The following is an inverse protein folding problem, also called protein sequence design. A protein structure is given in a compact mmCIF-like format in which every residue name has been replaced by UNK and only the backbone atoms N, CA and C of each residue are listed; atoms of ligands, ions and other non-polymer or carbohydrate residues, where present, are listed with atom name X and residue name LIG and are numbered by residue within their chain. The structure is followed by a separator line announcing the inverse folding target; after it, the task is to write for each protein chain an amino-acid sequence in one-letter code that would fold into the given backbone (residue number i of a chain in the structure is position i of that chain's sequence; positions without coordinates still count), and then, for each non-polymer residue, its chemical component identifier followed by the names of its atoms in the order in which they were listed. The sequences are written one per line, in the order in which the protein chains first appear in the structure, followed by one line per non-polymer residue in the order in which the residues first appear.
data_IF_530731937290
#
_entry.id   IF_530731937290
#
_cell.length_a   1.000
_cell.length_b   1.000
_cell.length_c   1.000
_cell.angle_alpha   90.00
_cell.angle_beta   90.00
_cell.angle_gamma   90.00
#
_symmetry.space_group_name_H-M   'P 1'
#
loop_
_entity.id
_entity.type
_entity.pdbx_description
1 polymer ?
#
# COMPACT_ATOMS: atom_id res chain seq x y z
N UNK A 1 34.90 49.74 47.67
CA UNK A 1 34.50 48.23 47.54
C UNK A 1 33.58 47.97 47.71
N UNK A 2 32.32 47.58 46.87
CA UNK A 2 31.38 46.92 46.76
C UNK A 2 31.12 45.49 46.56
N UNK A 3 31.00 44.71 47.59
CA UNK A 3 30.68 42.92 47.90
C UNK A 3 29.48 42.77 47.14
N UNK A 4 29.32 42.28 45.73
CA UNK A 4 28.15 41.78 45.54
C UNK A 4 27.96 40.58 45.78
N UNK A 5 27.06 40.03 47.12
CA UNK A 5 27.33 38.48 47.26
C UNK A 5 25.92 37.80 45.94
N UNK A 6 26.69 37.32 45.57
CA UNK A 6 25.45 36.55 44.94
C UNK A 6 25.06 35.36 45.41
N UNK A 7 23.68 35.21 45.88
CA UNK A 7 23.42 34.33 46.47
C UNK A 7 23.02 33.28 45.19
N UNK A 8 24.03 31.95 45.09
CA UNK A 8 23.64 30.81 44.17
C UNK A 8 22.28 30.50 44.74
N UNK A 9 21.33 30.69 44.23
CA UNK A 9 19.90 29.91 44.37
C UNK A 9 20.43 28.11 43.90
N UNK A 10 20.92 27.47 44.73
CA UNK A 10 20.99 25.98 44.05
C UNK A 10 19.86 25.05 43.75
N UNK A 11 20.20 24.33 42.65
CA UNK A 11 18.57 23.67 42.40
C UNK A 11 18.71 22.35 43.27
N UNK A 12 16.97 22.67 43.54
CA UNK A 12 16.25 21.93 44.61
C UNK A 12 16.41 20.69 44.46
N UNK A 13 16.81 19.74 44.91
CA UNK A 13 16.70 18.12 44.53
C UNK A 13 15.08 17.66 44.11
N UNK A 14 14.29 18.60 44.54
CA UNK A 14 13.33 18.23 43.93
C UNK A 14 12.77 18.93 42.26
N UNK A 15 13.61 19.85 42.26
CA UNK A 15 13.47 20.80 41.02
C UNK A 15 14.08 19.33 39.73
N UNK A 16 14.94 18.98 39.87
CA UNK A 16 15.48 17.64 39.12
C UNK A 16 15.10 16.62 39.22
N UNK A 17 13.90 16.16 40.45
CA UNK A 17 13.15 15.68 39.65
C UNK A 17 11.72 15.76 39.24
N UNK A 18 11.32 17.07 39.31
CA UNK A 18 10.60 17.35 38.54
C UNK A 18 10.93 17.33 37.05
N UNK A 19 11.74 17.83 36.67
CA UNK A 19 12.43 17.98 35.60
C UNK A 19 12.69 16.86 34.69
N UNK A 20 13.13 15.61 35.33
CA UNK A 20 13.06 14.29 35.40
C UNK A 20 11.80 13.60 34.99
N UNK A 21 10.45 13.95 35.59
CA UNK A 21 9.06 13.44 35.17
C UNK A 21 8.76 14.11 34.32
N UNK A 22 8.93 15.70 34.03
CA UNK A 22 8.42 15.98 32.87
C UNK A 22 9.12 15.62 31.56
N UNK A 23 10.32 15.26 31.27
CA UNK A 23 11.58 14.79 30.59
C UNK A 23 10.64 13.42 30.04
N UNK A 24 10.36 12.58 31.31
CA UNK A 24 10.09 11.22 30.88
C UNK A 24 8.41 11.15 29.99
N UNK A 25 7.45 12.07 30.60
CA UNK A 25 6.22 12.17 29.88
C UNK A 25 6.46 12.93 28.76
N UNK A 26 7.29 13.52 28.10
CA UNK A 26 7.31 14.52 27.00
C UNK A 26 8.24 13.20 26.18
N UNK A 27 9.15 12.28 26.47
CA UNK A 27 9.86 11.25 25.89
C UNK A 27 8.21 10.23 25.38
N UNK A 28 7.69 9.76 26.10
CA UNK A 28 6.77 8.83 26.56
C UNK A 28 5.58 9.46 25.01
N UNK A 29 5.50 10.88 25.25
CA UNK A 29 4.45 11.20 24.15
C UNK A 29 5.31 11.48 22.81
N UNK A 30 6.25 11.63 22.42
CA UNK A 30 7.24 11.28 21.31
C UNK A 30 7.07 9.84 20.80
N UNK A 31 7.28 8.42 21.57
CA UNK A 31 7.15 7.35 21.33
C UNK A 31 5.72 7.28 20.81
N UNK A 32 4.94 7.59 21.43
CA UNK A 32 3.61 7.31 20.94
C UNK A 32 3.22 8.20 19.09
N UNK A 33 3.75 8.98 19.33
CA UNK A 33 3.97 9.94 17.96
C UNK A 33 4.25 9.17 16.75
N UNK A 34 6.04 8.62 17.00
CA UNK A 34 6.77 7.88 16.13
C UNK A 34 5.84 6.74 15.62
N UNK A 35 5.30 6.24 16.38
CA UNK A 35 4.69 4.87 16.11
C UNK A 35 3.41 4.62 15.26
N UNK A 36 2.98 5.76 15.75
CA UNK A 36 1.76 6.25 14.78
C UNK A 36 2.01 6.81 13.34
N UNK A 37 2.79 7.31 13.02
CA UNK A 37 3.99 8.07 12.20
C UNK A 37 4.41 6.60 11.38
N UNK A 38 4.86 5.63 11.94
CA UNK A 38 5.54 4.60 11.36
C UNK A 38 4.75 3.76 10.44
N UNK A 39 3.04 3.65 11.61
CA UNK A 39 1.77 2.74 11.02
C UNK A 39 1.49 3.54 9.68
N UNK A 40 1.21 5.14 9.45
CA UNK A 40 0.82 5.94 8.50
C UNK A 40 1.71 5.65 7.38
N UNK A 41 3.08 6.12 7.76
CA UNK A 41 4.38 5.57 6.21
C UNK A 41 3.74 4.42 5.69
N UNK A 42 4.05 3.76 6.13
CA UNK A 42 3.99 2.21 6.25
C UNK A 42 2.54 1.69 5.00
N UNK A 43 1.50 2.37 5.75
CA UNK A 43 -0.10 2.30 4.54
C UNK A 43 -0.24 3.50 3.43
N UNK A 44 0.54 4.54 3.59
CA UNK A 44 1.06 5.12 2.35
C UNK A 44 1.93 4.60 1.12
N UNK A 45 3.38 3.97 1.70
CA UNK A 45 3.98 3.49 1.04
C UNK A 45 3.15 2.10 0.00
N UNK A 46 2.75 0.86 0.91
CA UNK A 46 1.57 0.13 0.10
C UNK A 46 0.58 0.72 -0.82
N UNK A 47 0.28 2.08 -0.55
CA UNK A 47 -1.04 2.48 -1.36
C UNK A 47 -0.12 3.14 -3.27
N UNK A 48 1.02 3.68 -2.50
CA UNK A 48 1.64 3.95 -3.35
C UNK A 48 2.03 3.26 -4.47
N UNK A 49 2.56 1.71 -4.29
CA UNK A 49 2.94 0.51 -4.97
C UNK A 49 1.42 -0.23 -5.34
N UNK A 50 0.60 0.17 -5.03
CA UNK A 50 -0.79 -0.01 -5.02
C UNK A 50 -0.87 0.75 -6.73
N UNK A 51 -0.88 2.38 -6.82
CA UNK A 51 -0.98 2.87 -7.46
C UNK A 51 0.07 2.62 -8.83
N UNK A 52 1.59 2.55 -8.48
CA UNK A 52 2.00 1.95 -9.51
C UNK A 52 1.78 0.55 -10.28
N UNK A 53 1.35 -0.75 -9.38
CA UNK A 53 0.55 -1.47 -10.06
C UNK A 53 -0.18 -1.55 -10.81
N UNK A 54 -1.41 -0.47 -10.92
CA UNK A 54 -2.45 -0.46 -11.37
C UNK A 54 -2.29 0.37 -12.64
N UNK A 55 -1.52 1.35 -12.62
CA UNK A 55 -0.81 1.78 -13.77
C UNK A 55 -0.01 1.08 -15.06
N UNK A 56 0.53 0.12 -13.95
CA UNK A 56 1.65 -1.15 -14.50
C UNK A 56 1.11 -1.90 -15.80
N UNK A 57 -0.75 -2.38 -14.89
CA UNK A 57 -1.65 -2.81 -16.03
C UNK A 57 -2.02 -2.17 -16.75
N UNK A 58 -2.22 -1.02 -16.83
CA UNK A 58 -2.89 -0.11 -17.55
C UNK A 58 -2.06 -0.04 -18.49
N UNK A 59 -0.99 0.65 -18.76
CA UNK A 59 0.16 0.27 -19.99
C UNK A 59 0.26 -1.29 -20.24
N UNK A 60 0.00 -2.26 -19.82
CA UNK A 60 0.32 -3.93 -20.28
C UNK A 60 -1.02 -3.76 -21.54
N UNK A 61 -1.96 -2.99 -20.84
CA UNK A 61 -3.29 -2.98 -21.43
C UNK A 61 -2.54 -2.20 -23.03
N UNK A 62 -2.45 -1.43 -22.66
CA UNK A 62 -2.12 -0.17 -24.30
C UNK A 62 -1.40 -0.86 -24.99
N UNK A 63 -0.22 -1.18 -24.27
CA UNK A 63 0.89 -2.19 -25.35
C UNK A 63 0.72 -2.95 -26.18
N UNK A 64 -0.67 -3.87 -25.29
CA UNK A 64 -1.18 -4.91 -26.44
C UNK A 64 -2.87 -4.88 -26.40
N UNK A 65 -3.28 -3.55 -26.80
CA UNK A 65 -3.96 -2.85 -27.65
C UNK A 65 -5.10 -4.01 -28.29
N UNK A 66 -4.71 -4.69 -28.86
CA UNK A 66 -5.44 -5.90 -29.82
C UNK A 66 -5.68 -6.96 -28.95
N UNK A 67 -5.04 -7.68 -27.91
CA UNK A 67 -5.74 -8.37 -27.24
C UNK A 67 -6.64 -7.61 -26.07
N UNK A 68 -6.64 -6.34 -25.60
CA UNK A 68 -8.01 -5.60 -25.29
C UNK A 68 -9.15 -5.48 -26.12
N UNK A 69 -8.89 -5.56 -27.48
CA UNK A 69 -10.48 -5.44 -28.27
C UNK A 69 -9.95 -7.36 -28.99
N UNK A 70 -9.90 -7.96 -28.32
CA UNK A 70 -10.08 -9.26 -28.60
C UNK A 70 -10.98 -9.65 -27.60
N UNK A 71 -10.72 -9.25 -25.85
CA UNK A 71 -11.52 -9.41 -24.87
C UNK A 71 -9.98 -10.42 -23.79
N UNK A 72 -8.81 -10.51 -24.15
CA UNK A 72 -8.47 -11.33 -23.36
C UNK A 72 -8.04 -10.55 -21.83
N UNK A 73 -7.96 -9.58 -21.63
CA UNK A 73 -8.35 -8.37 -20.15
C UNK A 73 -9.55 -8.08 -19.77
N UNK A 74 -10.85 -8.98 -19.73
CA UNK A 74 -12.36 -8.75 -19.67
C UNK A 74 -12.43 -8.80 -18.26
N UNK A 75 -11.37 -9.96 -18.31
CA UNK A 75 -11.32 -10.75 -16.59
C UNK A 75 -10.44 -11.56 -15.84
N UNK A 76 -9.41 -10.43 -15.62
CA UNK A 76 -8.40 -11.05 -15.02
C UNK A 76 -8.82 -11.21 -13.64
N UNK A 77 -7.93 -12.45 -12.82
CA UNK A 77 -8.09 -13.15 -11.63
C UNK A 77 -7.28 -13.90 -10.96
N UNK A 78 -6.35 -13.33 -9.79
CA UNK A 78 -5.67 -14.29 -9.27
C UNK A 78 -4.42 -14.35 -10.29
N UNK A 79 -3.58 -15.39 -10.17
CA UNK A 79 -2.09 -15.48 -11.04
C UNK A 79 -2.74 -16.84 -11.62
N UNK A 80 -3.03 -16.59 -13.06
CA UNK A 80 -2.88 -17.48 -14.00
C UNK A 80 -1.91 -18.65 -14.28
N UNK A 81 -2.01 -19.38 -15.18
CA UNK A 81 -0.83 -20.49 -15.27
C UNK A 81 0.07 -19.74 -16.33
N UNK A 82 1.66 -19.54 -16.17
CA UNK A 82 2.40 -18.72 -17.10
C UNK A 82 2.51 -19.54 -18.37
N UNK A 83 2.10 -18.74 -19.46
CA UNK A 83 2.48 -19.19 -20.81
C UNK A 83 3.96 -19.69 -21.68
N UNK A 84 4.26 -20.45 -22.05
CA UNK A 84 5.10 -21.22 -22.30
C UNK A 84 5.64 -20.53 -23.76
N UNK A 85 5.30 -19.77 -24.41
CA UNK A 85 5.75 -19.23 -25.69
C UNK A 85 6.18 -18.50 -25.77
N UNK A 86 7.02 -18.92 -26.83
CA UNK A 86 8.46 -17.94 -27.54
C UNK A 86 8.00 -16.92 -28.22
N UNK A 87 7.06 -17.45 -29.28
CA UNK A 87 6.03 -16.18 -29.94
C UNK A 87 4.94 -16.25 -29.46
N UNK A 88 4.25 -15.19 -28.43
CA UNK A 88 3.13 -15.08 -27.77
C UNK A 88 2.38 -14.93 -28.92
N UNK A 89 1.07 -15.53 -29.04
CA UNK A 89 -0.19 -14.67 -29.35
C UNK A 89 -0.62 -13.62 -28.36
N UNK A 90 -1.58 -12.72 -28.94
CA UNK A 90 -2.23 -11.15 -28.48
C UNK A 90 -2.58 -12.56 -27.08
N UNK A 91 -3.47 -13.08 -27.00
CA UNK A 91 -3.63 -13.85 -25.75
C UNK A 91 -2.98 -14.06 -25.01
N UNK A 92 -1.71 -14.99 -25.43
CA UNK A 92 -0.93 -15.21 -24.83
C UNK A 92 -0.03 -14.37 -23.65
N UNK A 93 0.27 -13.00 -24.49
CA UNK A 93 0.67 -11.81 -23.88
C UNK A 93 -0.40 -11.13 -22.74
N UNK A 94 -1.66 -11.27 -22.56
CA UNK A 94 -2.12 -11.01 -21.33
C UNK A 94 -2.57 -11.99 -20.72
N UNK A 95 -2.35 -13.20 -20.70
CA UNK A 95 -1.82 -14.01 -19.92
C UNK A 95 -0.55 -14.01 -19.56
N UNK A 96 0.77 -13.42 -19.58
CA UNK A 96 1.69 -13.38 -19.33
C UNK A 96 1.91 -12.06 -18.42
N UNK A 97 1.03 -11.39 -18.95
CA UNK A 97 0.76 -9.89 -18.30
C UNK A 97 0.24 -9.97 -16.90
N UNK A 98 -0.60 -10.92 -16.90
CA UNK A 98 -1.75 -10.85 -15.70
C UNK A 98 -0.96 -11.77 -14.75
N UNK A 99 0.20 -13.10 -15.08
CA UNK A 99 0.99 -13.60 -14.47
C UNK A 99 1.76 -13.04 -13.68
N UNK A 100 2.63 -12.35 -14.60
CA UNK A 100 3.61 -11.50 -14.25
C UNK A 100 3.44 -10.44 -12.87
N UNK A 101 2.17 -9.90 -13.46
CA UNK A 101 1.35 -8.61 -12.22
C UNK A 101 1.08 -9.07 -11.24
N UNK A 102 -0.33 -10.42 -11.20
CA UNK A 102 -0.65 -10.95 -9.91
C UNK A 102 0.89 -11.50 -9.14
N UNK A 103 2.12 -12.58 -9.52
CA UNK A 103 2.61 -12.64 -8.88
C UNK A 103 3.70 -11.82 -8.37
N UNK A 104 3.89 -10.62 -9.09
CA UNK A 104 4.50 -9.26 -8.51
C UNK A 104 3.73 -8.78 -7.32
N UNK A 105 2.37 -8.41 -7.61
CA UNK A 105 1.38 -8.26 -6.22
C UNK A 105 1.06 -8.74 -5.37
N UNK A 106 1.28 -10.15 -4.98
CA UNK A 106 1.76 -11.27 -3.74
C UNK A 106 3.15 -11.27 -3.43
N UNK A 107 3.77 -10.30 -4.14
CA UNK A 107 5.12 -10.59 -3.63
C UNK A 107 5.38 -9.09 -2.82
N UNK A 108 4.51 -7.70 -3.45
CA UNK A 108 5.17 -6.47 -2.77
C UNK A 108 4.14 -6.14 -2.04
N UNK A 109 2.78 -6.69 -2.03
CA UNK A 109 1.87 -6.16 -1.12
C UNK A 109 1.32 -7.64 -0.67
N UNK A 110 0.78 -7.29 0.84
CA UNK A 110 0.17 -8.18 1.93
C UNK A 110 -1.05 -8.82 1.46
N UNK A 111 -0.54 -10.10 1.03
CA UNK A 111 -2.32 -10.80 0.26
C UNK A 111 -2.33 -10.14 -1.11
N UNK A 112 -1.30 -8.97 -2.07
CA UNK A 112 -1.83 -8.42 -2.92
C UNK A 112 -2.39 -9.69 -4.13
N UNK A 113 -3.01 -8.49 -4.69
CA UNK A 113 -4.03 -9.52 -5.76
C UNK A 113 -4.80 -8.32 -6.38
N UNK A 114 -4.74 -8.37 -7.85
CA UNK A 114 -5.48 -7.97 -8.67
C UNK A 114 -6.02 -8.37 -9.53
N UNK A 115 -6.97 -7.52 -9.92
CA UNK A 115 -8.35 -8.36 -10.73
C UNK A 115 -8.91 -7.06 -12.09
N UNK A 116 -8.95 -7.59 -13.63
CA UNK A 116 -9.66 -6.45 -14.20
C UNK A 116 -10.69 -6.72 -14.52
N UNK A 117 -11.91 -6.11 -15.02
CA UNK A 117 -13.08 -6.53 -15.44
C UNK A 117 -13.59 -5.44 -16.09
N UNK A 118 -14.01 -6.03 -17.48
CA UNK A 118 -14.50 -4.88 -18.48
C UNK A 118 -15.93 -4.55 -18.23
N UNK A 119 -16.66 -3.49 -18.49
CA UNK A 119 -18.22 -3.03 -18.42
C UNK A 119 -18.21 -1.94 -19.84
N UNK A 120 -18.94 -2.45 -20.59
CA UNK A 120 -18.71 -1.82 -22.07
C UNK A 120 -17.21 -1.20 -22.49
N UNK A 121 -17.20 -0.08 -22.97
CA UNK A 121 -15.56 0.56 -23.11
C UNK A 121 -14.41 0.81 -21.74
N UNK A 122 -15.42 0.59 -20.75
CA UNK A 122 -14.59 1.05 -19.29
C UNK A 122 -14.10 -0.32 -18.38
N UNK A 123 -12.64 0.06 -18.49
CA UNK A 123 -11.54 -1.25 -17.64
C UNK A 123 -11.75 -1.12 -16.26
N UNK A 124 -12.45 -1.69 -15.26
CA UNK A 124 -12.25 -1.12 -13.98
C UNK A 124 -10.51 -2.32 -13.10
N UNK A 125 -9.75 -1.63 -13.19
CA UNK A 125 -8.53 -2.30 -12.57
C UNK A 125 -9.04 -2.25 -11.07
N UNK A 126 -8.69 -3.38 -10.33
CA UNK A 126 -8.73 -3.25 -9.09
C UNK A 126 -7.58 -4.10 -8.15
N UNK A 127 -7.00 -3.32 -7.71
CA UNK A 127 -5.63 -3.83 -6.61
C UNK A 127 -5.83 -4.07 -5.06
N UNK A 128 -5.66 -4.92 -4.81
CA UNK A 128 -6.17 -5.11 -3.16
C UNK A 128 -4.70 -5.89 -2.39
N UNK A 129 -5.23 -5.42 -1.04
CA UNK A 129 -3.99 -6.07 0.14
C UNK A 129 -4.53 -5.59 1.39
N UNK A 130 -3.67 -6.92 2.17
CA UNK A 130 -3.93 -6.38 3.73
C UNK A 130 -3.25 -5.40 4.08
N UNK A 131 -3.50 -4.33 4.00
CA UNK A 131 -2.97 -2.85 4.83
C UNK A 131 -3.01 -3.25 6.23
N UNK A 132 -3.33 -4.02 6.96
CA UNK A 132 -3.41 -3.66 8.46
C UNK A 132 -3.01 -5.42 9.20
N UNK A 133 -2.90 -6.01 8.51
CA UNK A 133 -2.17 -7.54 8.67
C UNK A 133 -2.94 -8.46 9.56
N UNK A 134 -4.53 -8.07 8.98
CA UNK A 134 -5.46 -8.62 9.82
C UNK A 134 -5.76 -10.18 9.43
N UNK A 135 -5.14 -10.67 8.45
CA UNK A 135 -5.47 -12.00 7.34
C UNK A 135 -6.86 -12.03 6.99
N UNK A 136 -7.18 -11.05 6.64
CA UNK A 136 -8.82 -11.04 5.70
C UNK A 136 -8.09 -11.28 4.09
N UNK A 137 -9.39 -11.80 3.80
CA UNK A 137 -9.49 -12.45 2.58
C UNK A 137 -10.78 -12.14 1.85
N UNK A 138 -11.48 -11.14 2.10
CA UNK A 138 -13.03 -10.85 1.44
C UNK A 138 -12.28 -9.70 0.66
N UNK A 139 -12.94 -9.72 -0.75
CA UNK A 139 -12.57 -9.22 -1.68
C UNK A 139 -13.78 -7.97 -2.36
N UNK A 140 -14.40 -7.49 -0.96
CA UNK A 140 -15.77 -7.14 -1.13
C UNK A 140 -16.01 -5.51 -1.62
N UNK A 141 -14.27 -5.02 -0.98
CA UNK A 141 -13.96 -4.02 -0.94
C UNK A 141 -15.09 -2.72 -0.08
N UNK A 142 -15.69 -3.45 1.01
CA UNK A 142 -16.27 -2.91 2.50
C UNK A 142 -15.63 -1.44 2.73
N UNK A 143 -14.73 -1.63 2.99
CA UNK A 143 -13.95 -0.86 3.79
C UNK A 143 -13.57 -1.48 4.95
N UNK A 144 -13.91 -2.48 5.54
CA UNK A 144 -13.82 -3.20 6.82
C UNK A 144 -12.60 -4.32 7.02
N UNK A 145 -11.46 -3.71 7.37
CA UNK A 145 -10.26 -4.13 7.10
C UNK A 145 -10.21 -5.95 7.74
N UNK A 146 -11.03 -6.19 8.63
CA UNK A 146 -11.13 -7.31 9.42
C UNK A 146 -12.29 -8.88 8.13
N UNK A 147 -12.67 -7.93 7.64
CA UNK A 147 -13.67 -8.97 6.56
C UNK A 147 -13.03 -8.89 5.23
N UNK A 148 -12.35 -7.70 4.49
CA UNK A 148 -12.26 -7.47 3.14
C UNK A 148 -10.90 -6.86 3.18
N UNK A 149 -10.05 -7.03 2.25
CA UNK A 149 -8.48 -6.44 1.59
C UNK A 149 -9.06 -4.98 1.46
N UNK A 150 -8.11 -4.19 1.79
CA UNK A 150 -7.78 -2.38 0.98
C UNK A 150 -7.96 -2.72 -0.11
N UNK A 151 -8.21 -1.85 -1.09
CA UNK A 151 -8.85 -2.01 -1.90
C UNK A 151 -8.25 -0.56 -2.73
N UNK A 152 -7.93 -0.33 -4.39
CA UNK A 152 -7.59 0.46 -4.72
C UNK A 152 -8.49 0.27 -6.12
N UNK A 153 -8.81 0.87 -6.48
CA UNK A 153 -9.71 1.15 -7.95
C UNK A 153 -8.88 2.26 -8.69
N UNK A 154 -9.12 1.84 -9.69
CA UNK A 154 -9.13 2.67 -11.28
C UNK A 154 -9.74 2.37 -12.71
N UNK A 155 -10.70 3.23 -12.68
CA UNK A 155 -11.40 3.16 -14.47
C UNK A 155 -10.50 4.02 -15.22
N UNK A 156 -10.85 2.98 -16.17
CA UNK A 156 -9.84 3.39 -17.30
C UNK A 156 -10.83 2.98 -19.25
N UNK A 157 -10.72 3.90 -19.94
CA UNK A 157 -11.16 3.73 -21.05
C UNK A 157 -10.29 3.35 -22.30
N UNK A 158 -10.52 2.69 -22.90
CA UNK A 158 -9.96 1.74 -23.94
C UNK A 158 -10.51 1.49 -25.00
#
# INVERSE_FOLDING_TARGET
MINIYKNQLGFTLLEVLISVVILAVGLLGIAALQLNMIRSNHSAQLRAIAVAQANSMIDRMRANYPGVKAGAYNNISGIPAEPTCSACTISEIAQRDAYQWNTTNSELLPSGQGTVTRNGNQFTITVRWDNNRTGAAGLGCSGNPEVDLTCLILEVEL
#
